data_IF_773198730764
#
_entry.id   IF_773198730764
#
_cell.length_a   1.000
_cell.length_b   1.000
_cell.length_c   1.000
_cell.angle_alpha   90.00
_cell.angle_beta   90.00
_cell.angle_gamma   90.00
#
_symmetry.space_group_name_H-M   'P 1'
#
loop_
_entity.id
_entity.type
_entity.pdbx_description
1 polymer ?
#
# COMPACT_ATOMS: atom_id res chain seq x y z
N UNK A 1 18.33 -53.52 26.44
CA UNK A 1 18.86 -52.43 25.75
C UNK A 1 18.16 -52.57 24.36
N UNK A 2 17.34 -51.57 24.23
CA UNK A 2 16.37 -50.94 23.29
C UNK A 2 16.85 -50.89 21.67
N UNK A 3 17.05 -51.22 20.94
CA UNK A 3 17.89 -51.28 19.70
C UNK A 3 17.33 -49.93 19.14
N UNK A 4 17.70 -48.90 18.82
CA UNK A 4 17.90 -47.47 18.38
C UNK A 4 17.68 -48.00 16.51
N UNK A 5 16.62 -47.87 15.87
CA UNK A 5 16.57 -47.81 14.87
C UNK A 5 17.08 -46.62 14.47
N UNK A 6 18.62 -46.82 13.01
CA UNK A 6 18.88 -45.77 12.29
C UNK A 6 17.81 -45.43 10.93
N UNK A 7 17.74 -43.60 10.94
CA UNK A 7 17.18 -43.59 9.58
C UNK A 7 18.16 -43.87 8.41
N UNK A 8 17.20 -44.30 7.72
CA UNK A 8 17.75 -45.09 6.21
C UNK A 8 18.28 -43.61 5.26
N UNK A 9 19.15 -43.43 4.98
CA UNK A 9 19.37 -42.54 3.75
C UNK A 9 18.19 -42.13 2.91
N UNK A 10 17.42 -43.35 2.13
CA UNK A 10 16.97 -43.07 0.88
C UNK A 10 15.63 -42.54 1.67
N UNK A 11 15.11 -43.00 3.42
CA UNK A 11 13.82 -42.16 3.38
C UNK A 11 14.01 -40.90 3.38
N UNK A 12 15.03 -40.35 4.17
CA UNK A 12 15.10 -39.10 4.26
C UNK A 12 15.14 -37.82 2.83
N UNK A 13 16.04 -38.70 1.77
CA UNK A 13 16.18 -38.32 0.04
C UNK A 13 14.97 -38.81 -0.46
N UNK A 14 13.54 -39.22 0.26
CA UNK A 14 12.86 -38.71 -0.50
C UNK A 14 11.48 -38.19 0.25
N UNK A 15 12.03 -37.87 1.67
CA UNK A 15 11.27 -36.66 2.06
C UNK A 15 11.59 -35.39 1.19
N UNK A 16 12.97 -34.85 1.22
CA UNK A 16 13.34 -33.96 0.85
C UNK A 16 13.12 -33.70 -1.04
N UNK A 17 13.21 -34.47 -1.37
CA UNK A 17 12.32 -34.42 -2.48
C UNK A 17 10.72 -34.31 -2.93
N UNK A 18 10.29 -34.49 -1.98
CA UNK A 18 8.87 -34.40 -1.94
C UNK A 18 8.33 -32.95 -1.62
N UNK A 19 9.30 -32.27 -0.55
CA UNK A 19 9.17 -31.03 0.31
C UNK A 19 9.95 -30.06 -1.15
N UNK A 20 10.71 -30.46 -1.80
CA UNK A 20 11.49 -29.59 -2.81
C UNK A 20 9.81 -29.41 -4.01
N UNK A 21 9.50 -30.72 -4.10
CA UNK A 21 8.14 -30.80 -5.22
C UNK A 21 7.42 -29.62 -4.95
N UNK A 22 6.83 -29.92 -3.34
CA UNK A 22 5.43 -28.93 -2.84
C UNK A 22 6.42 -27.65 -2.79
N UNK A 23 7.75 -27.19 -2.70
CA UNK A 23 7.90 -25.81 -2.23
C UNK A 23 7.95 -25.17 -3.80
N UNK A 24 8.63 -26.06 -4.92
CA UNK A 24 8.59 -25.44 -6.24
C UNK A 24 7.49 -24.65 -6.77
N UNK A 25 6.16 -25.16 -6.26
CA UNK A 25 4.44 -25.08 -7.05
C UNK A 25 4.27 -23.98 -6.00
N UNK A 26 4.20 -23.80 -4.37
CA UNK A 26 3.72 -23.34 -3.54
C UNK A 26 4.57 -21.85 -3.57
N UNK A 27 5.71 -21.82 -3.50
CA UNK A 27 6.31 -20.72 -3.08
C UNK A 27 5.65 -18.96 -4.32
N UNK A 28 6.03 -19.88 -5.68
CA UNK A 28 5.77 -18.55 -6.47
C UNK A 28 4.11 -18.10 -6.62
N UNK A 29 3.24 -19.05 -6.31
CA UNK A 29 2.05 -19.04 -5.62
C UNK A 29 1.66 -18.22 -4.47
N UNK A 30 2.35 -17.94 -3.47
CA UNK A 30 2.38 -17.24 -2.25
C UNK A 30 2.71 -15.93 -2.91
N UNK A 31 3.75 -15.56 -3.48
CA UNK A 31 4.26 -14.81 -3.99
C UNK A 31 3.45 -13.68 -4.42
N UNK A 32 2.60 -14.38 -5.75
CA UNK A 32 1.39 -13.82 -6.39
C UNK A 32 0.55 -12.86 -5.27
N UNK A 33 0.30 -14.18 -4.46
CA UNK A 33 -1.04 -14.19 -3.88
C UNK A 33 -0.65 -12.58 -2.88
N UNK A 34 0.39 -12.53 -2.10
CA UNK A 34 0.90 -11.58 -1.61
C UNK A 34 0.49 -10.29 -2.19
N UNK A 35 0.94 -10.16 -3.23
CA UNK A 35 1.28 -9.11 -4.31
C UNK A 35 0.04 -8.72 -4.41
N UNK A 36 -1.12 -9.46 -4.91
CA UNK A 36 -2.61 -8.94 -5.13
C UNK A 36 -2.97 -8.39 -3.94
N UNK A 37 -2.91 -9.29 -2.74
CA UNK A 37 -3.02 -8.23 -1.35
C UNK A 37 -2.63 -7.41 -1.16
N UNK A 38 -1.26 -6.93 -1.50
CA UNK A 38 -0.62 -5.78 -1.05
C UNK A 38 -0.93 -4.55 -2.38
N UNK A 39 -1.70 -4.94 -3.27
CA UNK A 39 -2.54 -3.69 -4.23
C UNK A 39 -3.89 -4.20 -4.10
N UNK A 40 -4.52 -4.69 -3.53
CA UNK A 40 -6.06 -4.50 -2.59
C UNK A 40 -5.76 -3.68 -1.55
N UNK A 41 -4.66 -3.55 -0.49
CA UNK A 41 -4.21 -2.93 0.27
C UNK A 41 -4.24 -1.30 -0.24
N UNK A 42 -3.88 -1.26 -1.46
CA UNK A 42 -3.37 0.26 -1.48
C UNK A 42 -3.86 0.76 -2.35
N UNK A 43 -4.88 0.35 -2.78
CA UNK A 43 -6.21 1.02 -3.36
C UNK A 43 -7.01 1.01 -1.91
N UNK A 44 -7.06 0.19 -1.08
CA UNK A 44 -8.02 0.60 -0.12
C UNK A 44 -7.21 1.96 0.49
N UNK A 45 -6.19 2.07 0.78
CA UNK A 45 -5.53 2.79 1.42
C UNK A 45 -5.24 4.24 0.54
N UNK A 46 -5.92 4.47 -0.96
CA UNK A 46 -5.58 5.52 -1.82
C UNK A 46 -7.19 5.91 -1.71
N UNK A 47 -8.32 5.15 -1.07
CA UNK A 47 -9.66 5.45 -1.27
C UNK A 47 -9.57 6.27 0.15
N UNK A 48 -8.82 5.74 1.35
CA UNK A 48 -9.24 6.61 2.51
C UNK A 48 -8.37 7.64 2.88
N UNK A 49 -7.14 8.22 1.76
CA UNK A 49 -6.56 9.26 1.42
C UNK A 49 -7.94 10.31 0.78
N UNK A 50 -8.66 9.75 -0.26
CA UNK A 50 -9.26 10.50 -1.02
C UNK A 50 -10.57 11.06 -0.17
N UNK A 51 -11.46 10.08 0.54
CA UNK A 51 -11.84 10.26 1.46
C UNK A 51 -11.47 11.56 2.40
N UNK A 52 -10.04 11.37 3.35
CA UNK A 52 -9.37 12.13 4.16
C UNK A 52 -9.08 13.61 3.52
N UNK A 53 -9.10 13.81 1.94
CA UNK A 53 -8.54 14.92 1.46
C UNK A 53 -9.89 15.99 1.41
N UNK A 54 -11.64 14.55 0.90
CA UNK A 54 -12.08 15.22 1.06
C UNK A 54 -13.00 16.05 2.28
N UNK A 55 -12.89 15.52 3.59
CA UNK A 55 -13.05 15.52 5.03
C UNK A 55 -12.01 17.12 5.08
N UNK A 56 -10.93 17.04 5.00
CA UNK A 56 -10.03 18.16 5.39
C UNK A 56 -10.21 19.37 4.77
N UNK A 57 -10.75 19.69 3.60
CA UNK A 57 -10.93 20.22 2.73
C UNK A 57 -12.41 21.27 3.38
N UNK A 58 -12.85 20.49 3.95
CA UNK A 58 -14.42 20.77 4.40
C UNK A 58 -14.28 21.18 5.79
N UNK A 59 -13.47 20.72 6.41
CA UNK A 59 -13.03 21.23 7.80
C UNK A 59 -12.26 22.20 8.11
N UNK A 60 -11.63 22.55 6.65
CA UNK A 60 -10.22 24.00 7.20
C UNK A 60 -10.76 24.53 5.44
N UNK A 61 -11.32 25.06 4.72
CA UNK A 61 -11.56 25.98 3.75
C UNK A 61 -10.94 26.87 3.21
N UNK A 62 -10.05 27.57 4.41
CA UNK A 62 -9.14 28.12 4.25
C UNK A 62 -7.54 27.49 3.37
N UNK A 63 -7.46 26.61 4.06
CA UNK A 63 -6.29 25.47 3.18
C UNK A 63 -6.20 25.02 1.86
N UNK A 64 -7.64 24.28 1.65
CA UNK A 64 -8.15 23.33 1.16
C UNK A 64 -7.58 22.41 0.82
N UNK A 65 -7.41 21.36 0.01
CA UNK A 65 -6.70 19.97 0.15
C UNK A 65 -5.46 20.30 1.08
N UNK A 66 -4.78 18.73 1.84
CA UNK A 66 -3.95 18.89 2.13
C UNK A 66 -2.54 17.73 2.15
N UNK A 67 -1.29 17.71 2.49
CA UNK A 67 -0.44 17.13 2.04
C UNK A 67 -0.46 15.22 3.08
N UNK A 68 -0.54 14.37 2.83
CA UNK A 68 -0.09 13.27 3.14
C UNK A 68 -0.04 13.54 4.67
N UNK A 69 1.24 14.11 5.10
CA UNK A 69 1.34 14.09 6.49
C UNK A 69 0.12 15.21 7.56
N UNK A 70 -0.30 15.73 6.73
CA UNK A 70 -1.22 17.02 7.91
C UNK A 70 -2.54 16.03 7.52
N UNK A 71 -2.62 14.83 6.95
CA UNK A 71 -4.08 13.86 7.40
C UNK A 71 -4.31 13.43 8.22
N UNK A 72 -2.75 12.75 8.78
CA UNK A 72 -2.19 12.11 9.51
C UNK A 72 -2.73 12.89 11.18
N UNK A 73 -1.59 12.33 11.81
CA UNK A 73 -1.08 12.61 13.39
C UNK A 73 -0.05 12.14 14.11
N UNK A 74 0.49 12.60 15.33
CA UNK A 74 1.13 11.37 15.57
C UNK A 74 0.33 10.35 16.61
N UNK A 75 0.96 9.09 17.13
CA UNK A 75 0.08 8.52 17.84
C UNK A 75 0.23 8.71 19.71
N UNK A 76 -0.96 8.31 20.01
CA UNK A 76 -2.23 8.62 20.04
C UNK A 76 -2.47 9.77 18.92
N UNK A 77 -3.15 10.12 18.43
CA UNK A 77 -4.05 11.19 18.12
C UNK A 77 -4.90 11.50 19.11
N UNK A 78 -4.58 12.74 19.61
CA UNK A 78 -5.32 13.42 20.85
C UNK A 78 -6.18 14.74 20.45
N UNK A 79 -5.51 15.65 19.04
CA UNK A 79 -5.99 16.91 18.87
C UNK A 79 -5.83 17.01 17.68
N UNK A 80 -6.56 16.85 16.79
CA UNK A 80 -7.19 17.72 15.72
C UNK A 80 -6.42 18.97 15.20
N UNK A 81 -6.01 19.40 14.46
CA UNK A 81 -5.07 20.50 13.98
C UNK A 81 -5.85 20.40 12.20
N UNK A 82 -5.17 21.68 11.50
CA UNK A 82 -4.88 21.99 10.41
C UNK A 82 -3.58 20.93 9.71
N UNK A 83 -2.53 20.73 10.80
CA UNK A 83 -1.05 20.31 10.31
C UNK A 83 -1.12 18.86 10.99
N UNK A 84 -2.37 18.15 11.85
CA UNK A 84 -2.69 17.16 12.03
C UNK A 84 -3.62 16.73 12.14
N UNK A 85 -4.30 16.19 11.13
CA UNK A 85 -5.78 16.50 11.20
C UNK A 85 -6.58 15.16 11.87
N UNK A 86 -5.77 13.74 11.93
CA UNK A 86 -6.37 12.64 12.35
C UNK A 86 -7.16 11.84 11.52
N UNK A 87 -7.34 12.08 10.54
CA UNK A 87 -8.39 11.35 9.50
C UNK A 87 -8.04 10.25 8.69
N UNK A 88 -6.35 9.64 9.11
CA UNK A 88 -5.72 8.68 8.20
C UNK A 88 -5.13 7.91 9.35
N UNK A 89 -4.74 6.56 9.33
CA UNK A 89 -3.81 6.14 10.50
C UNK A 89 -2.54 6.31 10.15
N UNK A 90 -1.73 6.40 11.95
CA UNK A 90 -0.49 6.88 11.57
C UNK A 90 0.51 6.32 10.85
N UNK A 91 0.09 4.81 10.17
CA UNK A 91 1.08 3.45 9.38
C UNK A 91 0.98 4.58 8.48
N UNK A 92 -0.49 4.56 7.58
CA UNK A 92 -0.64 5.64 5.93
C UNK A 92 0.33 7.09 5.88
N UNK A 93 0.02 7.62 7.02
CA UNK A 93 0.57 9.24 7.57
C UNK A 93 1.88 9.02 7.20
N UNK A 94 2.74 8.06 7.60
CA UNK A 94 4.62 7.84 7.39
C UNK A 94 4.75 7.88 5.94
N UNK A 95 3.54 6.99 5.12
CA UNK A 95 3.80 7.05 3.74
C UNK A 95 4.38 5.84 3.50
N UNK A 96 4.44 4.90 4.34
CA UNK A 96 4.53 3.30 3.91
C UNK A 96 3.50 2.32 4.53
N UNK A 97 3.28 1.37 3.53
CA UNK A 97 2.00 0.56 4.04
C UNK A 97 2.05 -0.81 2.78
N UNK A 98 1.68 -1.94 3.85
CA UNK A 98 1.56 -3.06 3.06
C UNK A 98 2.87 -3.38 1.65
N UNK A 99 3.79 -3.06 1.61
CA UNK A 99 4.98 -2.69 0.86
C UNK A 99 4.34 -1.83 -0.50
N UNK A 100 3.64 -0.72 -0.42
CA UNK A 100 3.19 0.34 -1.35
C UNK A 100 3.92 1.65 0.00
N UNK A 101 4.78 2.35 -1.40
CA UNK A 101 4.89 4.16 -1.18
C UNK A 101 3.37 5.02 -1.32
N UNK A 102 3.20 5.44 -0.33
CA UNK A 102 2.30 6.40 -0.77
C UNK A 102 2.42 7.65 -0.45
N UNK A 103 2.04 8.99 -1.34
CA UNK A 103 2.21 10.29 -1.49
C UNK A 103 0.96 11.34 -1.91
N UNK A 104 0.32 12.18 -0.95
CA UNK A 104 -0.27 12.89 -1.08
C UNK A 104 0.25 14.51 -1.49
N UNK A 105 -0.08 15.69 -2.18
CA UNK A 105 0.86 16.12 -2.38
C UNK A 105 -0.74 17.14 -2.77
N UNK A 106 -1.03 18.35 -2.09
CA UNK A 106 -1.74 19.32 -2.63
C UNK A 106 -1.15 20.27 -3.47
N UNK A 107 -1.88 21.05 -4.35
CA UNK A 107 -1.39 21.91 -5.77
C UNK A 107 -1.63 23.30 -5.89
N UNK A 108 -1.06 24.35 -6.00
CA UNK A 108 -1.24 25.70 -5.99
C UNK A 108 -1.50 26.40 -4.64
N UNK A 109 -1.76 27.69 -4.59
CA UNK A 109 -1.95 28.36 -3.73
C UNK A 109 -3.63 28.18 -2.74
N UNK A 110 -2.88 28.61 -1.42
CA UNK A 110 -4.32 28.13 -0.55
C UNK A 110 -5.67 29.34 -0.98
N UNK A 111 -6.41 28.95 -0.78
CA UNK A 111 -6.67 27.35 -0.66
C UNK A 111 -6.41 26.44 -1.88
N UNK A 112 -5.96 25.73 -1.73
CA UNK A 112 -5.83 24.29 -2.57
C UNK A 112 -6.79 23.73 -3.11
N UNK A 113 -6.91 23.80 -4.49
CA UNK A 113 -8.23 23.31 -4.85
C UNK A 113 -7.82 21.64 -5.78
N UNK A 114 -6.76 21.50 -5.48
CA UNK A 114 -6.26 20.25 -6.15
C UNK A 114 -5.23 19.57 -5.84
N UNK A 115 -5.01 18.30 -5.67
CA UNK A 115 -3.94 17.24 -5.46
C UNK A 115 -4.15 16.55 -6.40
N UNK A 116 -2.84 15.52 -6.12
CA UNK A 116 -2.84 14.35 -6.68
C UNK A 116 -2.37 13.70 -5.17
N UNK A 117 -2.42 12.01 -5.58
CA UNK A 117 -2.06 11.24 -4.41
C UNK A 117 -1.49 9.73 -5.59
N UNK A 118 -0.60 9.20 -5.10
CA UNK A 118 0.25 8.06 -5.80
C UNK A 118 0.70 6.68 -4.25
N UNK A 119 0.27 5.72 -4.91
CA UNK A 119 0.33 4.36 -4.39
C UNK A 119 1.80 3.74 -5.11
N UNK A 120 2.82 3.61 -4.85
CA UNK A 120 3.87 2.88 -5.97
C UNK A 120 4.25 1.46 -5.07
N UNK A 121 4.67 0.42 -5.35
CA UNK A 121 4.96 -0.98 -5.00
C UNK A 121 6.44 -0.23 -4.70
N UNK A 122 6.82 -0.45 -3.07
CA UNK A 122 8.29 -0.44 -2.76
C UNK A 122 9.11 -1.13 -3.37
N UNK A 123 9.01 -2.19 -3.74
CA UNK A 123 10.30 -3.16 -4.90
C UNK A 123 9.22 -3.91 -5.81
N UNK A 124 8.62 -3.40 -7.01
CA UNK A 124 8.04 -3.38 -8.23
C UNK A 124 8.77 -4.93 -8.56
N UNK A 125 7.49 -6.03 -8.95
CA UNK A 125 7.41 -7.23 -8.75
C UNK A 125 7.60 -8.26 -7.88
N UNK A 126 7.75 -7.50 -6.52
CA UNK A 126 7.67 -8.53 -5.27
C UNK A 126 6.75 -7.69 -4.30
N UNK A 127 6.86 -6.63 -3.96
CA UNK A 127 5.80 -6.33 -3.30
C UNK A 127 4.24 -5.91 -3.99
N UNK A 128 4.30 -5.15 -5.18
CA UNK A 128 3.19 -5.20 -6.21
C UNK A 128 3.41 -5.09 -7.40
N UNK A 129 3.08 -4.99 -8.40
CA UNK A 129 3.04 -4.59 -9.78
C UNK A 129 2.75 -3.44 -10.65
N UNK A 130 1.26 -3.16 -10.26
CA UNK A 130 0.78 -1.82 -10.51
C UNK A 130 1.73 -0.81 -9.63
N UNK A 131 0.98 0.33 -10.22
CA UNK A 131 1.73 1.49 -9.65
C UNK A 131 -0.24 2.37 -10.04
N UNK A 132 -0.28 3.29 -8.80
CA UNK A 132 -1.74 3.79 -8.73
C UNK A 132 -1.40 4.81 -8.04
N UNK A 133 -2.19 6.48 -9.05
CA UNK A 133 -3.24 7.43 -8.73
C UNK A 133 -4.24 7.67 -8.82
N UNK A 134 -4.34 8.87 -8.06
CA UNK A 134 -5.85 9.72 -7.88
C UNK A 134 -5.82 11.04 -7.74
N UNK A 135 -6.59 11.37 -7.80
CA UNK A 135 -6.97 13.12 -7.76
C UNK A 135 -8.36 13.48 -7.32
N UNK A 136 -8.01 15.07 -7.41
CA UNK A 136 -9.81 15.44 -7.07
C UNK A 136 -10.83 15.33 -7.42
N UNK A 137 -10.78 14.26 -8.50
CA UNK A 137 -11.71 13.19 -9.11
C UNK A 137 -12.49 11.97 -8.48
N UNK A 138 -11.55 11.88 -7.16
CA UNK A 138 -11.36 10.72 -6.93
C UNK A 138 -11.11 9.09 -7.34
N UNK A 139 -10.83 9.18 -8.90
CA UNK A 139 -10.86 8.16 -9.50
C UNK A 139 -9.69 7.73 -9.32
N UNK A 140 -9.47 6.34 -9.07
CA UNK A 140 -8.33 5.72 -8.77
C UNK A 140 -7.86 4.71 -10.38
N UNK A 141 -6.98 5.04 -10.67
CA UNK A 141 -6.07 4.83 -11.85
C UNK A 141 -4.51 4.24 -11.58
N UNK A 142 -4.29 3.16 -12.74
CA UNK A 142 -3.39 1.95 -12.42
C UNK A 142 -2.59 2.46 -13.82
N UNK A 143 -1.30 1.90 -13.75
CA UNK A 143 -0.72 1.98 -14.82
C UNK A 143 0.72 0.58 -14.17
N UNK A 144 0.68 -0.56 -15.30
CA UNK A 144 1.47 -1.55 -15.17
C UNK A 144 3.08 -1.71 -15.35
N UNK A 145 3.67 -0.40 -15.36
CA UNK A 145 4.81 -0.38 -15.77
C UNK A 145 5.81 0.58 -15.14
N UNK A 146 5.13 1.70 -14.98
CA UNK A 146 5.55 3.16 -14.17
C UNK A 146 4.94 4.19 -13.72
N UNK A 147 5.49 4.40 -12.47
CA UNK A 147 4.10 5.45 -12.31
C UNK A 147 3.44 5.92 -13.20
N UNK A 148 2.31 5.52 -12.21
CA UNK A 148 0.51 6.21 -12.81
C UNK A 148 0.04 7.63 -12.80
N UNK A 149 -0.88 8.03 -13.64
CA UNK A 149 -0.64 9.27 -14.01
C UNK A 149 -2.32 9.56 -14.35
N UNK A 150 -2.87 10.73 -14.49
CA UNK A 150 -4.20 11.14 -14.89
C UNK A 150 -4.98 11.01 -16.11
N UNK A 151 -3.74 10.21 -17.18
CA UNK A 151 -4.29 9.59 -18.45
C UNK A 151 -4.10 8.34 -18.50
N UNK A 152 -3.64 7.77 -17.82
CA UNK A 152 -4.16 6.00 -17.31
C UNK A 152 -5.74 5.85 -17.16
N UNK A 153 -5.09 3.93 -17.27
CA UNK A 153 -6.74 3.65 -17.13
C UNK A 153 -7.52 3.34 -15.97
N UNK A 154 -8.26 3.69 -15.90
CA UNK A 154 -9.29 3.82 -14.10
C UNK A 154 -9.19 2.22 -13.92
N UNK A 155 -9.48 2.17 -12.31
CA UNK A 155 -9.57 0.26 -12.02
C UNK A 155 -11.11 0.18 -12.19
#
# INVERSE_FOLDING_TARGET
MKKQKGFSLIELLIVVAIILIIAAIAIPNLLRSRMAANEASAVGSLRTINTAEVTFSTTYPAIGFANLAALGGSAPCTSASSTSACLIDNVLATGTKSGYTFTAVATGTAPSVQYTSNGNPTVPGQSGQRFFFSDQSGVIRYNGSAAASASDAAL
#
